data_IF_327285480645
#
_entry.id   IF_327285480645
#
_cell.length_a   1.000
_cell.length_b   1.000
_cell.length_c   1.000
_cell.angle_alpha   90.00
_cell.angle_beta   90.00
_cell.angle_gamma   90.00
#
_symmetry.space_group_name_H-M   'P 1'
#
loop_
_entity.id
_entity.type
_entity.pdbx_description
1 polymer ?
#
# COMPACT_ATOMS: atom_id res chain seq x y z
N UNK A 1 25.18 1.41 -36.19
CA UNK A 1 23.24 0.54 -35.49
C UNK A 1 24.03 -0.22 -34.13
N UNK A 2 24.27 0.44 -33.28
CA UNK A 2 24.92 -0.17 -31.90
C UNK A 2 23.36 -0.74 -31.13
N UNK A 3 23.24 -1.85 -31.12
CA UNK A 3 22.17 -2.48 -30.41
C UNK A 3 22.70 -1.83 -28.83
N UNK A 4 21.57 -1.11 -28.01
CA UNK A 4 21.51 -0.98 -26.58
C UNK A 4 20.79 -2.50 -26.35
N UNK A 5 22.53 -2.86 -25.81
CA UNK A 5 21.66 -3.96 -24.61
C UNK A 5 20.61 -3.46 -23.16
N UNK A 6 19.52 -3.17 -23.42
CA UNK A 6 18.75 -3.02 -22.40
C UNK A 6 19.50 -4.24 -21.18
N UNK A 7 20.01 -3.53 -20.42
CA UNK A 7 19.94 -3.70 -18.95
C UNK A 7 19.10 -4.75 -18.19
N UNK A 8 18.41 -5.99 -17.99
CA UNK A 8 17.78 -6.64 -17.34
C UNK A 8 17.33 -5.50 -16.29
N UNK A 9 15.83 -5.19 -15.67
CA UNK A 9 15.42 -5.07 -15.02
C UNK A 9 15.88 -5.48 -13.91
N UNK A 10 16.29 -5.22 -12.48
CA UNK A 10 16.79 -6.04 -11.52
C UNK A 10 15.26 -6.14 -10.96
N UNK A 11 15.17 -7.19 -10.52
CA UNK A 11 13.97 -8.19 -9.64
C UNK A 11 13.85 -7.39 -8.52
N UNK A 12 12.93 -6.80 -8.69
CA UNK A 12 12.55 -5.94 -6.91
C UNK A 12 12.69 -7.16 -5.45
N UNK A 13 12.29 -7.97 -5.93
CA UNK A 13 12.48 -9.42 -5.23
C UNK A 13 14.01 -9.45 -4.46
N UNK A 14 14.55 -9.41 -5.09
CA UNK A 14 16.21 -9.55 -5.18
C UNK A 14 16.57 -8.48 -3.97
N UNK A 15 15.97 -7.17 -3.80
CA UNK A 15 16.03 -6.47 -2.60
C UNK A 15 15.71 -7.17 -1.04
N UNK A 16 15.42 -8.17 -1.28
CA UNK A 16 14.62 -9.56 0.42
C UNK A 16 15.49 -10.77 0.22
N UNK A 17 16.68 -10.93 -0.56
CA UNK A 17 16.53 -12.52 -0.74
C UNK A 17 17.31 -12.93 0.96
N UNK A 18 17.97 -12.35 1.90
CA UNK A 18 18.79 -12.74 2.76
C UNK A 18 17.97 -12.70 4.12
N UNK A 19 16.80 -12.64 4.46
CA UNK A 19 15.69 -11.82 5.26
C UNK A 19 14.76 -12.74 5.56
N UNK A 20 14.07 -12.18 6.31
CA UNK A 20 12.11 -12.90 6.59
C UNK A 20 11.74 -11.68 6.13
N UNK A 21 10.80 -11.91 5.60
CA UNK A 21 9.77 -10.48 4.74
C UNK A 21 8.89 -10.88 5.84
N UNK A 22 8.27 -9.29 6.14
CA UNK A 22 7.22 -9.53 7.06
C UNK A 22 6.07 -7.86 6.43
N UNK A 23 5.23 -8.24 5.90
CA UNK A 23 4.06 -7.44 6.01
C UNK A 23 3.67 -7.20 7.36
N UNK A 24 3.54 -5.42 7.01
CA UNK A 24 3.54 -4.15 7.88
C UNK A 24 1.62 -3.44 7.69
N UNK A 25 0.88 -4.87 7.53
CA UNK A 25 -0.83 -4.19 7.29
C UNK A 25 -1.14 -4.90 8.38
N UNK A 26 -2.07 -3.59 8.90
CA UNK A 26 -2.38 -3.97 10.06
C UNK A 26 -4.10 -4.35 9.90
N UNK A 27 -4.60 -4.67 10.85
CA UNK A 27 -5.96 -4.97 10.80
C UNK A 27 -6.80 -3.73 11.43
N UNK A 28 -5.82 -3.19 11.84
CA UNK A 28 -6.60 -1.43 12.30
C UNK A 28 -6.57 -0.26 11.04
N UNK A 29 -5.55 -0.25 10.65
CA UNK A 29 -5.85 1.05 9.64
C UNK A 29 -5.36 0.65 8.97
N UNK A 30 -5.12 -0.82 8.10
CA UNK A 30 -4.46 -0.95 6.74
C UNK A 30 -2.85 -0.51 6.80
N UNK A 31 -2.22 0.29 5.86
CA UNK A 31 -0.97 0.95 5.76
C UNK A 31 -1.37 2.33 6.50
N UNK A 32 0.04 2.58 7.39
CA UNK A 32 -0.37 3.78 8.09
C UNK A 32 0.97 4.35 7.42
N UNK A 33 1.01 5.90 7.19
CA UNK A 33 2.19 6.99 6.71
C UNK A 33 3.42 6.54 7.45
N UNK A 34 4.35 6.58 6.78
CA UNK A 34 5.53 6.08 7.19
C UNK A 34 6.00 7.86 7.81
N UNK A 35 5.54 7.47 8.71
CA UNK A 35 6.36 8.84 9.69
C UNK A 35 8.14 9.77 8.83
N UNK A 36 7.88 11.18 8.14
CA UNK A 36 8.58 10.93 7.41
C UNK A 36 10.13 11.07 8.18
N UNK A 37 10.99 9.97 7.86
CA UNK A 37 12.14 9.25 8.39
C UNK A 37 12.86 11.47 7.83
N UNK A 38 12.86 11.68 9.15
CA UNK A 38 14.07 13.11 9.26
C UNK A 38 15.16 13.10 8.32
N UNK A 39 14.90 13.71 7.25
CA UNK A 39 16.68 13.10 6.25
C UNK A 39 17.26 13.95 7.39
N UNK A 40 18.54 12.93 7.15
CA UNK A 40 19.56 12.89 8.24
C UNK A 40 20.63 14.40 8.84
N UNK A 41 20.69 14.48 9.74
CA UNK A 41 21.24 15.59 10.48
C UNK A 41 22.35 14.79 11.01
N UNK A 42 23.71 14.86 10.09
CA UNK A 42 25.00 14.55 10.24
C UNK A 42 25.39 15.84 10.71
N UNK A 43 26.07 15.72 11.80
CA UNK A 43 27.14 16.53 12.99
C UNK A 43 26.50 17.34 13.65
N UNK A 44 26.53 17.70 14.82
CA UNK A 44 28.02 17.43 15.36
C UNK A 44 28.08 17.91 17.24
N UNK A 45 28.60 16.66 18.08
CA UNK A 45 29.49 16.64 19.05
C UNK A 45 28.50 18.00 20.17
N UNK A 46 28.66 17.39 21.40
CA UNK A 46 29.28 17.51 22.38
C UNK A 46 28.84 16.55 24.10
N UNK A 47 29.85 16.13 24.23
CA UNK A 47 30.07 15.69 25.55
C UNK A 47 29.12 15.78 26.97
N UNK A 48 29.16 14.76 27.70
CA UNK A 48 29.25 14.59 29.07
C UNK A 48 29.48 13.03 29.23
N UNK A 49 30.97 13.02 29.47
CA UNK A 49 31.72 12.17 30.45
C UNK A 49 31.16 11.61 31.42
N UNK A 50 30.70 10.26 31.82
CA UNK A 50 30.39 10.15 33.48
C UNK A 50 31.04 8.44 33.06
N UNK A 51 32.06 8.37 33.42
CA UNK A 51 33.38 7.13 33.87
C UNK A 51 32.14 6.21 35.09
N UNK A 52 32.03 4.79 34.55
CA UNK A 52 31.67 3.52 35.52
C UNK A 52 33.05 2.36 34.71
N UNK A 53 33.03 1.86 35.56
CA UNK A 53 33.96 0.80 35.13
C UNK A 53 33.38 -0.61 34.68
N UNK A 54 34.80 -1.53 34.20
CA UNK A 54 34.61 -2.34 33.37
C UNK A 54 33.90 -3.70 34.13
N UNK A 55 32.88 -4.42 33.41
CA UNK A 55 32.05 -5.68 34.14
C UNK A 55 32.89 -6.53 32.92
N UNK A 56 33.98 -8.04 33.77
CA UNK A 56 34.31 -9.18 33.15
C UNK A 56 33.25 -9.73 31.89
N UNK A 57 33.75 -9.64 31.03
CA UNK A 57 33.62 -10.55 30.26
C UNK A 57 33.37 -11.71 30.15
N UNK A 58 32.47 -12.93 30.24
CA UNK A 58 32.58 -14.33 30.42
C UNK A 58 32.05 -14.38 29.09
N UNK A 59 32.97 -15.17 28.11
CA UNK A 59 33.09 -15.59 26.85
C UNK A 59 32.12 -16.94 26.44
N UNK A 60 31.19 -16.86 26.09
CA UNK A 60 30.60 -18.40 25.39
C UNK A 60 29.03 -17.98 25.57
N UNK A 61 28.54 -17.52 24.59
CA UNK A 61 27.20 -17.55 24.08
C UNK A 61 27.66 -17.11 22.35
N UNK A 62 27.68 -18.24 21.78
CA UNK A 62 27.57 -18.10 20.22
C UNK A 62 26.19 -16.97 19.71
N UNK A 63 26.77 -15.71 19.52
CA UNK A 63 25.18 -15.08 18.98
C UNK A 63 24.64 -15.79 17.90
N UNK A 64 23.59 -16.30 17.81
CA UNK A 64 22.88 -16.91 16.69
C UNK A 64 23.09 -15.21 15.91
N UNK A 65 23.55 -15.46 14.26
CA UNK A 65 23.51 -14.24 13.69
C UNK A 65 21.82 -13.89 13.45
N UNK A 66 21.90 -12.73 13.83
CA UNK A 66 20.09 -12.34 13.53
C UNK A 66 20.28 -12.15 12.79
N UNK A 67 19.36 -12.76 11.84
CA UNK A 67 18.67 -12.82 10.09
C UNK A 67 18.62 -11.24 10.01
N UNK A 68 18.77 -10.73 9.12
CA UNK A 68 18.07 -9.64 8.25
C UNK A 68 16.59 -9.53 8.71
N UNK A 69 15.45 -8.55 8.83
CA UNK A 69 14.25 -9.01 9.06
C UNK A 69 13.70 -7.31 8.30
N UNK A 70 13.23 -8.30 7.06
CA UNK A 70 12.67 -6.93 6.18
C UNK A 70 11.26 -6.66 6.45
N UNK A 71 10.53 -5.49 6.40
CA UNK A 71 9.24 -5.32 6.63
C UNK A 71 8.77 -4.64 5.30
N UNK A 72 7.77 -4.79 4.81
CA UNK A 72 7.19 -4.28 3.61
C UNK A 72 6.11 -3.44 4.68
N UNK A 73 5.85 -2.00 3.84
CA UNK A 73 5.22 -0.91 5.03
C UNK A 73 4.58 -0.66 4.61
N UNK A 74 4.77 -0.27 2.99
CA UNK A 74 3.62 0.46 2.20
C UNK A 74 2.76 -0.41 1.20
N UNK A 75 1.54 0.03 0.76
CA UNK A 75 0.92 -0.86 -0.07
C UNK A 75 1.18 -0.68 -1.69
N UNK A 76 2.59 0.44 -1.92
CA UNK A 76 3.15 -0.12 -3.62
C UNK A 76 4.14 -1.28 -3.41
N UNK A 77 5.20 -1.29 -2.37
CA UNK A 77 6.02 -1.98 -1.57
C UNK A 77 5.12 -3.67 -1.58
N UNK A 78 4.15 -4.00 -1.24
CA UNK A 78 3.09 -5.27 -1.66
C UNK A 78 2.83 -5.21 -3.28
N UNK A 79 2.10 -4.38 -3.71
CA UNK A 79 2.16 -4.44 -5.14
C UNK A 79 3.00 -4.64 -6.05
N UNK A 80 4.43 -4.18 -6.10
CA UNK A 80 5.57 -4.34 -6.89
C UNK A 80 6.03 -5.68 -6.49
N UNK A 81 5.72 -6.56 -5.41
CA UNK A 81 6.54 -7.36 -4.92
C UNK A 81 5.67 -8.97 -5.52
N UNK A 82 4.28 -8.46 -5.23
CA UNK A 82 3.30 -9.30 -5.86
C UNK A 82 3.40 -9.40 -7.65
N UNK A 83 3.59 -8.03 -8.18
CA UNK A 83 3.63 -8.45 -9.66
C UNK A 83 4.97 -8.95 -10.40
N UNK A 84 6.10 -8.77 -9.48
CA UNK A 84 7.42 -9.20 -9.68
C UNK A 84 7.44 -10.57 -9.03
N UNK A 85 6.98 -11.44 -8.01
CA UNK A 85 7.23 -12.94 -7.98
C UNK A 85 5.91 -13.19 -6.50
N UNK A 86 4.87 -13.39 -7.53
CA UNK A 86 3.67 -13.98 -6.77
C UNK A 86 3.26 -14.77 -5.60
N UNK A 87 4.65 -15.69 -5.53
CA UNK A 87 4.94 -16.82 -5.05
C UNK A 87 6.15 -16.36 -3.84
N UNK A 88 6.40 -15.09 -4.15
CA UNK A 88 7.45 -14.88 -2.70
C UNK A 88 6.96 -14.73 -1.25
N UNK A 89 7.05 -15.36 -0.50
CA UNK A 89 6.67 -15.79 0.84
C UNK A 89 6.84 -14.68 1.92
N UNK A 90 5.85 -14.21 2.59
CA UNK A 90 5.55 -13.05 3.53
C UNK A 90 4.62 -13.26 5.02
N UNK A 91 5.58 -12.74 5.38
CA UNK A 91 5.31 -13.19 6.92
C UNK A 91 3.76 -12.58 7.35
N UNK A 92 2.36 -12.91 6.94
CA UNK A 92 1.71 -11.47 7.39
C UNK A 92 0.70 -11.94 8.70
N UNK A 93 1.51 -11.11 9.60
CA UNK A 93 1.22 -10.65 11.01
C UNK A 93 -0.37 -10.83 11.71
N UNK A 94 -1.38 -10.44 10.55
CA UNK A 94 -2.57 -10.39 10.72
C UNK A 94 -2.95 -11.74 10.99
N UNK A 95 -2.64 -12.73 9.96
CA UNK A 95 -3.61 -13.92 9.18
C UNK A 95 -2.62 -15.36 10.48
N UNK A 96 -1.77 -14.64 11.00
CA UNK A 96 -0.38 -15.42 11.88
C UNK A 96 0.14 -16.67 10.93
N UNK A 97 0.64 -16.42 9.60
CA UNK A 97 1.21 -17.29 8.82
C UNK A 97 2.48 -17.03 7.92
N UNK A 98 3.11 -17.65 7.49
CA UNK A 98 4.14 -17.42 6.54
C UNK A 98 3.53 -17.84 4.53
N UNK A 99 2.70 -16.67 4.05
CA UNK A 99 2.01 -17.31 3.11
C UNK A 99 2.83 -16.87 1.46
N UNK A 100 2.41 -17.45 0.46
CA UNK A 100 2.90 -16.39 -0.59
C UNK A 100 2.15 -15.10 -0.72
N UNK A 101 2.55 -14.09 -1.03
CA UNK A 101 1.98 -12.66 -1.18
C UNK A 101 1.03 -12.11 -2.17
N UNK A 102 0.97 -13.55 -3.06
CA UNK A 102 -0.93 -13.07 -4.28
C UNK A 102 -1.82 -13.98 -3.32
N UNK A 103 -1.43 -14.54 -1.86
CA UNK A 103 -2.61 -14.62 -1.06
C UNK A 103 -3.03 -13.70 -0.49
N UNK A 104 -2.76 -12.47 -0.11
CA UNK A 104 -2.70 -10.99 0.04
C UNK A 104 -3.48 -10.61 -0.79
N UNK A 105 -3.86 -10.72 -2.11
CA UNK A 105 -4.78 -9.81 -2.95
C UNK A 105 -5.59 -10.79 -3.41
N UNK A 106 -6.77 -9.77 -3.68
CA UNK A 106 -8.25 -10.43 -4.33
C UNK A 106 -8.32 -9.68 -5.13
N UNK A 107 -9.58 -9.88 -5.84
CA UNK A 107 -10.27 -8.83 -6.91
C UNK A 107 -11.12 -7.72 -6.40
N UNK A 108 -11.60 -6.53 -6.84
CA UNK A 108 -12.41 -5.66 -6.17
C UNK A 108 -13.40 -6.21 -5.94
N UNK A 109 -14.19 -6.98 -6.80
CA UNK A 109 -15.30 -7.69 -6.29
C UNK A 109 -15.42 -8.22 -4.78
N UNK A 110 -14.53 -9.03 -4.38
CA UNK A 110 -15.00 -9.34 -3.08
C UNK A 110 -14.43 -8.78 -1.74
N UNK A 111 -14.36 -7.14 -2.21
CA UNK A 111 -13.82 -6.34 -1.17
C UNK A 111 -15.63 -6.26 -0.20
N UNK A 112 -14.95 -5.72 0.89
CA UNK A 112 -16.07 -5.96 1.99
C UNK A 112 -16.73 -4.62 2.72
N UNK A 113 -17.86 -4.70 3.18
CA UNK A 113 -18.36 -3.03 3.81
C UNK A 113 -17.46 -3.45 4.83
N UNK A 114 -17.69 -1.59 5.46
CA UNK A 114 -17.03 -1.18 6.44
C UNK A 114 -17.46 -2.09 7.70
N UNK A 115 -18.65 -2.69 8.13
CA UNK A 115 -19.42 -3.68 9.03
C UNK A 115 -18.63 -4.65 8.79
N UNK A 116 -19.08 -5.12 8.10
CA UNK A 116 -17.88 -6.51 7.40
C UNK A 116 -16.48 -6.65 7.62
N UNK A 117 -15.44 -5.49 7.70
CA UNK A 117 -14.31 -5.42 7.82
C UNK A 117 -13.96 -5.95 9.42
N UNK A 118 -14.42 -5.77 10.00
CA UNK A 118 -14.29 -6.13 11.99
C UNK A 118 -14.13 -7.54 11.98
N UNK A 119 -15.26 -8.12 11.27
CA UNK A 119 -14.95 -9.80 11.45
C UNK A 119 -14.20 -10.76 10.17
N UNK A 120 -13.34 -10.01 9.50
CA UNK A 120 -12.28 -10.47 8.63
C UNK A 120 -11.08 -10.83 9.81
N UNK A 121 -10.95 -11.88 9.49
CA UNK A 121 -9.46 -12.30 10.31
C UNK A 121 -8.60 -11.83 9.48
N UNK A 122 -8.16 -11.35 8.45
CA UNK A 122 -7.17 -11.39 7.45
C UNK A 122 -7.40 -9.89 6.89
N UNK A 123 -6.17 -8.98 6.37
CA UNK A 123 -6.79 -7.65 5.85
C UNK A 123 -6.23 -7.87 4.26
N UNK A 124 -7.12 -7.82 3.45
CA UNK A 124 -6.73 -7.68 1.97
C UNK A 124 -6.31 -6.95 1.03
N UNK A 125 -5.27 -7.27 0.72
CA UNK A 125 -5.36 -6.20 -0.83
C UNK A 125 -6.16 -6.13 -1.65
N UNK A 126 -7.02 -5.12 -2.12
CA UNK A 126 -8.11 -5.36 -3.26
C UNK A 126 -7.82 -4.57 -4.45
N UNK A 127 -7.72 -5.36 -5.69
CA UNK A 127 -7.10 -4.89 -6.89
C UNK A 127 -7.89 -4.94 -8.13
N UNK A 128 -8.18 -4.31 -9.05
CA UNK A 128 -8.99 -4.04 -10.37
C UNK A 128 -8.21 -2.65 -10.77
N UNK A 129 -8.79 -2.99 -12.47
CA UNK A 129 -8.69 -1.93 -13.29
C UNK A 129 -9.56 -0.50 -13.09
N UNK A 130 -9.11 0.86 -13.27
CA UNK A 130 -9.40 1.79 -13.02
C UNK A 130 -9.38 2.97 -14.33
N UNK A 131 -9.80 3.87 -14.31
CA UNK A 131 -9.79 4.95 -15.51
C UNK A 131 -10.24 6.54 -13.79
N UNK A 132 -9.57 7.26 -14.56
CA UNK A 132 -10.19 8.69 -13.79
C UNK A 132 -11.63 9.17 -14.80
N UNK A 133 -11.75 10.24 -14.07
CA UNK A 133 -12.79 10.34 -14.54
C UNK A 133 -13.00 12.03 -13.93
N UNK A 134 -13.60 12.90 -14.31
CA UNK A 134 -14.17 14.34 -14.08
C UNK A 134 -15.16 14.67 -12.70
N UNK A 135 -15.08 15.27 -11.90
CA UNK A 135 -16.39 15.44 -10.93
C UNK A 135 -16.71 17.43 -10.79
N UNK A 136 -17.45 17.45 -10.29
CA UNK A 136 -18.36 18.53 -10.29
C UNK A 136 -17.21 19.46 -9.78
N UNK A 137 -16.49 18.89 -8.92
CA UNK A 137 -15.47 19.46 -7.70
C UNK A 137 -14.15 19.48 -7.82
N UNK A 138 -13.54 20.88 -8.92
CA UNK A 138 -12.44 20.84 -9.67
C UNK A 138 -10.94 20.52 -8.57
N UNK A 139 -11.03 20.67 -7.06
CA UNK A 139 -10.14 20.15 -6.21
C UNK A 139 -9.75 18.32 -6.17
N UNK A 140 -10.78 17.83 -7.12
CA UNK A 140 -10.84 16.42 -6.48
C UNK A 140 -10.89 15.67 -7.94
N UNK A 141 -10.70 14.83 -8.06
CA UNK A 141 -10.89 14.02 -9.42
C UNK A 141 -11.16 11.97 -8.82
N UNK A 142 -12.43 11.19 -9.81
CA UNK A 142 -12.39 10.31 -9.88
C UNK A 142 -11.88 9.42 -10.39
N UNK A 143 -11.01 8.48 -9.12
CA UNK A 143 -10.88 6.55 -9.87
C UNK A 143 -11.86 6.10 -9.41
N UNK A 144 -12.14 5.41 -10.90
CA UNK A 144 -13.40 4.35 -11.20
C UNK A 144 -13.21 3.30 -11.26
N UNK A 145 -13.95 1.95 -10.48
CA UNK A 145 -13.32 1.20 -10.75
C UNK A 145 -14.30 0.34 -12.19
N UNK A 146 -13.67 -0.81 -13.06
CA UNK A 146 -14.51 -0.88 -14.54
C UNK A 146 -15.29 -1.98 -13.55
N UNK A 147 -14.87 -2.92 -12.91
CA UNK A 147 -15.86 -3.90 -12.36
C UNK A 147 -16.90 -3.36 -11.76
N UNK A 148 -18.36 -4.22 -11.24
CA UNK A 148 -19.13 -3.84 -11.17
C UNK A 148 -19.52 -5.03 -9.64
N UNK A 149 -20.23 -4.05 -8.77
CA UNK A 149 -20.28 -4.80 -8.02
C UNK A 149 -22.03 -5.10 -7.46
N UNK A 150 -22.54 -6.28 -7.22
CA UNK A 150 -23.64 -6.06 -7.11
C UNK A 150 -24.11 -6.23 -5.36
N UNK A 151 -24.72 -4.92 -4.94
CA UNK A 151 -25.70 -4.48 -3.52
C UNK A 151 -27.17 -4.52 -3.68
N UNK A 152 -27.68 -5.35 -3.02
CA UNK A 152 -28.89 -5.43 -2.83
C UNK A 152 -29.73 -5.41 -4.20
N UNK A 153 -29.14 -6.45 -5.30
CA UNK A 153 -29.95 -6.76 -6.82
C UNK A 153 -29.30 -5.68 -7.36
N UNK A 154 -28.64 -4.37 -6.75
CA UNK A 154 -28.23 -3.11 -7.92
C UNK A 154 -26.84 -3.14 -8.04
N UNK A 155 -26.48 -3.09 -9.36
CA UNK A 155 -24.89 -3.15 -9.90
C UNK A 155 -24.58 -1.60 -9.83
N UNK A 156 -23.16 -1.53 -9.04
CA UNK A 156 -22.79 -0.02 -8.56
C UNK A 156 -21.10 -0.78 -9.40
N UNK A 157 -20.61 0.78 -9.40
CA UNK A 157 -19.32 0.58 -10.33
C UNK A 157 -18.33 1.64 -9.03
N UNK A 158 -17.47 0.61 -8.10
CA UNK A 158 -16.43 1.32 -7.14
C UNK A 158 -16.00 2.62 -7.86
N UNK A 159 -16.24 3.43 -6.80
CA UNK A 159 -15.06 4.94 -7.12
C UNK A 159 -14.64 5.75 -5.96
N UNK A 160 -13.44 5.86 -5.82
CA UNK A 160 -12.96 6.96 -4.93
C UNK A 160 -12.57 8.42 -5.39
N UNK A 161 -12.55 8.98 -4.35
CA UNK A 161 -12.66 10.58 -4.69
C UNK A 161 -11.10 11.43 -4.21
N UNK A 162 -10.23 11.59 -5.12
CA UNK A 162 -8.80 12.02 -3.99
C UNK A 162 -8.38 13.09 -4.92
N UNK A 163 -7.39 14.06 -3.83
CA UNK A 163 -7.18 15.42 -4.14
C UNK A 163 -6.60 14.96 -5.72
N UNK A 164 -6.70 15.91 -6.21
CA UNK A 164 -5.82 16.41 -7.71
C UNK A 164 -4.66 16.51 -7.72
N UNK A 165 -4.72 17.95 -6.71
CA UNK A 165 -3.00 17.72 -6.56
C UNK A 165 -1.92 16.67 -5.88
N UNK A 166 -2.64 15.42 -5.21
CA UNK A 166 -1.93 14.38 -5.14
C UNK A 166 -1.53 13.36 -6.44
N UNK A 167 -2.60 13.51 -7.28
CA UNK A 167 -2.52 13.02 -8.33
C UNK A 167 -1.43 13.16 -9.93
N UNK A 168 -1.36 15.22 -9.60
CA UNK A 168 -0.65 15.59 -10.19
C UNK A 168 1.07 15.41 -9.66
N UNK A 169 1.41 15.04 -8.19
CA UNK A 169 2.52 15.19 -8.09
C UNK A 169 3.24 13.40 -8.20
N UNK A 170 2.20 12.90 -7.72
CA UNK A 170 2.42 10.73 -7.59
C UNK A 170 2.43 10.13 -8.77
N UNK A 171 1.22 10.81 -9.94
CA UNK A 171 1.14 9.94 -10.72
C UNK A 171 0.45 11.06 -12.38
N UNK A 172 1.55 11.56 -12.24
CA UNK A 172 2.13 12.88 -13.39
C UNK A 172 1.49 12.10 -14.39
N UNK A 173 2.07 10.80 -14.77
CA UNK A 173 1.72 10.37 -16.43
C UNK A 173 0.53 10.09 -16.73
N UNK A 174 -0.30 9.70 -15.27
CA UNK A 174 -1.72 9.28 -15.72
C UNK A 174 -2.77 10.41 -15.76
N UNK A 175 -1.99 11.50 -14.96
CA UNK A 175 -2.92 13.19 -14.87
C UNK A 175 -2.82 13.57 -16.17
N UNK A 176 -1.09 13.55 -16.60
CA UNK A 176 -1.69 14.36 -18.27
C UNK A 176 -2.35 13.49 -19.08
N UNK A 177 -2.06 12.17 -19.12
CA UNK A 177 -2.77 11.49 -20.28
C UNK A 177 -4.19 11.39 -19.96
N UNK A 178 -5.14 12.14 -18.72
CA UNK A 178 -6.21 12.01 -18.34
C UNK A 178 -6.36 13.08 -19.06
N UNK A 179 -5.86 14.37 -18.79
CA UNK A 179 -5.84 16.09 -19.24
C UNK A 179 -6.05 16.36 -20.43
N UNK A 180 -5.46 15.49 -21.11
CA UNK A 180 -5.19 15.70 -22.51
C UNK A 180 -6.45 14.71 -23.63
N UNK A 181 -7.67 14.25 -22.28
CA UNK A 181 -8.81 13.38 -23.13
C UNK A 181 -8.48 12.21 -23.29
N UNK A 182 -6.90 11.71 -23.16
CA UNK A 182 -7.05 10.12 -23.28
C UNK A 182 -7.40 9.24 -21.89
N UNK A 183 -8.43 8.36 -22.54
CA UNK A 183 -8.90 7.51 -21.27
C UNK A 183 -7.94 6.22 -21.34
N UNK A 184 -7.47 6.47 -20.25
CA UNK A 184 -6.13 5.41 -20.11
C UNK A 184 -6.68 4.32 -18.48
N UNK A 185 -6.31 3.06 -18.93
CA UNK A 185 -6.98 2.20 -17.45
C UNK A 185 -5.82 1.87 -17.06
N UNK A 186 -5.59 1.56 -15.80
CA UNK A 186 -4.21 1.19 -14.71
C UNK A 186 -4.88 0.60 -13.82
N UNK A 187 -4.19 -0.65 -12.83
CA UNK A 187 -4.15 -0.97 -12.22
C UNK A 187 -4.00 -0.32 -10.42
N UNK A 188 -5.64 -0.59 -10.01
CA UNK A 188 -5.58 0.24 -9.00
C UNK A 188 -5.46 -1.40 -7.70
N UNK A 189 -4.62 -0.50 -6.90
CA UNK A 189 -4.76 -1.33 -5.02
C UNK A 189 -5.23 -0.63 -4.49
N UNK A 190 -5.83 -1.04 -3.13
CA UNK A 190 -6.30 -0.49 -2.10
C UNK A 190 -6.71 -1.49 -1.20
N UNK A 191 -6.49 -1.36 -0.19
CA UNK A 191 -7.21 -1.74 1.71
C UNK A 191 -8.87 -0.96 2.15
N UNK A 192 -8.89 -0.54 1.26
CA UNK A 192 -9.94 0.27 1.96
C UNK A 192 -11.64 -0.77 2.17
N UNK A 193 -12.15 -0.71 3.12
CA UNK A 193 -13.84 -1.52 2.57
C UNK A 193 -14.56 -0.46 1.94
N UNK A 194 -14.99 -0.84 1.38
CA UNK A 194 -16.49 -0.08 0.42
C UNK A 194 -17.44 0.55 1.74
N UNK A 195 -17.86 1.47 1.14
CA UNK A 195 -18.68 2.72 1.81
C UNK A 195 -19.88 3.09 0.85
N UNK A 196 -21.36 2.89 1.19
CA UNK A 196 -22.41 3.86 0.42
C UNK A 196 -22.91 4.82 0.87
N UNK A 197 -22.44 5.91 0.01
CA UNK A 197 -22.47 7.02 0.40
C UNK A 197 -23.60 7.37 -0.70
N UNK A 198 -24.95 7.10 0.15
CA UNK A 198 -26.45 7.25 -1.01
C UNK A 198 -26.26 6.22 -1.87
N UNK A 199 -26.54 6.93 -3.36
CA UNK A 199 -26.55 6.45 -4.51
C UNK A 199 -25.41 5.48 -5.33
N UNK A 200 -24.15 5.87 -4.25
CA UNK A 200 -22.62 5.37 -4.91
C UNK A 200 -22.02 4.59 -3.91
N UNK A 201 -21.19 3.53 -4.51
CA UNK A 201 -20.55 2.85 -3.86
C UNK A 201 -18.91 3.34 -3.86
N UNK A 202 -18.75 3.89 -2.63
CA UNK A 202 -17.49 4.69 -2.35
C UNK A 202 -16.74 3.66 -1.45
N UNK A 203 -15.34 4.29 -0.88
CA UNK A 203 -14.27 3.35 0.03
C UNK A 203 -14.80 4.36 1.37
N UNK A 204 -14.92 3.47 2.44
CA UNK A 204 -14.88 3.99 4.11
C UNK A 204 -13.16 3.99 4.93
N UNK A 205 -13.02 4.99 5.36
CA UNK A 205 -12.32 4.83 6.61
C UNK A 205 -12.44 3.68 6.81
N UNK A 206 -10.99 2.98 7.40
CA UNK A 206 -11.07 1.99 8.65
C UNK A 206 -11.56 2.38 10.05
N UNK A 207 -11.57 3.95 10.48
CA UNK A 207 -11.96 4.16 11.74
C UNK A 207 -12.69 4.68 11.81
N UNK A 208 -14.17 4.87 10.95
CA UNK A 208 -15.01 5.56 10.98
C UNK A 208 -16.16 5.18 9.58
N UNK A 209 -17.28 4.89 9.98
CA UNK A 209 -18.20 4.37 9.13
C UNK A 209 -18.49 5.37 8.14
N UNK A 210 -17.87 5.96 7.62
CA UNK A 210 -17.75 7.34 7.17
C UNK A 210 -17.01 7.13 5.44
N UNK A 211 -17.35 8.26 4.57
CA UNK A 211 -15.90 8.45 3.15
C UNK A 211 -15.03 8.38 3.52
N UNK A 212 -13.82 7.89 3.29
CA UNK A 212 -12.34 8.20 3.60
C UNK A 212 -12.49 9.52 2.72
N UNK A 213 -11.34 10.52 3.61
CA UNK A 213 -11.40 11.99 3.33
C UNK A 213 -10.77 12.05 2.03
N UNK A 214 -11.08 12.51 0.74
CA UNK A 214 -9.77 12.88 -0.26
C UNK A 214 -8.44 13.10 -0.20
N UNK A 215 -8.44 14.27 0.60
CA UNK A 215 -6.78 15.03 1.35
C UNK A 215 -6.32 14.36 2.74
N UNK A 216 -6.79 12.93 2.84
CA UNK A 216 -6.39 12.48 3.77
C UNK A 216 -5.17 11.66 4.04
N UNK A 217 -4.01 11.26 4.60
CA UNK A 217 -3.15 10.46 5.04
C UNK A 217 -3.42 9.17 4.47
N UNK A 218 -4.73 8.60 5.42
CA UNK A 218 -5.46 7.45 5.27
C UNK A 218 -5.40 7.09 3.69
N UNK A 219 -6.07 7.67 3.34
CA UNK A 219 -6.39 7.27 1.52
C UNK A 219 -4.70 7.04 0.83
N UNK A 220 -4.01 8.03 0.75
CA UNK A 220 -2.62 7.96 0.08
C UNK A 220 -1.91 6.95 0.42
N UNK A 221 -2.42 6.14 1.69
CA UNK A 221 -1.53 5.43 2.25
C UNK A 221 -2.20 3.80 1.83
N UNK A 222 -3.16 3.77 1.75
CA UNK A 222 -4.10 2.57 1.55
C UNK A 222 -4.47 2.85 -0.14
N UNK A 223 -4.10 3.71 -1.20
CA UNK A 223 -4.38 3.55 -2.27
C UNK A 223 -3.01 3.51 -3.11
N UNK A 224 -2.40 2.79 -4.22
CA UNK A 224 -1.97 2.90 -4.93
C UNK A 224 -2.07 2.31 -6.37
N UNK A 225 -1.71 3.38 -7.39
CA UNK A 225 -1.73 3.17 -8.72
C UNK A 225 -0.22 2.58 -9.40
N UNK A 226 -0.65 1.10 -10.17
CA UNK A 226 0.83 0.83 -10.97
C UNK A 226 0.27 1.00 -12.69
#
# INVERSE_FOLDING_TARGET
MEDRKERPEESYAEHFDSGRTISGISRVNGFVPLTPLKQKAVDQKQRRKTLLMPEVKKEGESREKKGVVHRLRTLQQHAELFADDPDFRVINQSAGGDIPIREMFENIRSNVFYEDMLDKEKVMIYTGRAYLSETSNDKVIAVRFKDKIEVEGQAYRPSMIISRDYFMEEYEDIYEAFTNGNQYEFDVFTTLPFFMNGKYLNFSSYRTHEQVHPFGEELYSNFYIR
#
